data_IF_832655095799
#
_entry.id   IF_832655095799
#
_cell.length_a   1.000
_cell.length_b   1.000
_cell.length_c   1.000
_cell.angle_alpha   90.00
_cell.angle_beta   90.00
_cell.angle_gamma   90.00
#
_symmetry.space_group_name_H-M   'P 1'
#
loop_
_entity.id
_entity.type
_entity.pdbx_description
1 polymer ?
#
# COMPACT_ATOMS: atom_id res chain seq x y z
N UNK A 1 -45.34 -2.27 -28.31
CA UNK A 1 -45.18 -1.05 -28.08
C UNK A 1 -45.34 -0.43 -26.43
N UNK A 2 -44.42 -1.16 -25.37
CA UNK A 2 -44.77 -0.77 -24.44
C UNK A 2 -45.13 0.85 -23.81
N UNK A 3 -45.98 1.35 -23.80
CA UNK A 3 -46.01 2.26 -23.02
C UNK A 3 -45.67 3.01 -21.29
N UNK A 4 -44.06 3.08 -21.40
CA UNK A 4 -43.84 3.38 -20.06
C UNK A 4 -44.30 4.63 -19.48
N UNK A 5 -45.25 4.02 -18.31
CA UNK A 5 -45.72 5.16 -17.56
C UNK A 5 -44.25 5.82 -16.82
N UNK A 6 -44.42 7.30 -16.63
CA UNK A 6 -43.67 8.22 -15.88
C UNK A 6 -43.19 8.29 -14.54
N UNK A 7 -44.27 6.99 -14.29
CA UNK A 7 -43.79 6.35 -12.50
C UNK A 7 -42.82 5.37 -13.06
N UNK A 8 -42.95 4.44 -13.65
CA UNK A 8 -42.06 3.06 -13.64
C UNK A 8 -40.11 4.11 -14.11
N UNK A 9 -40.38 4.70 -14.96
CA UNK A 9 -39.42 5.79 -15.53
C UNK A 9 -38.71 6.64 -14.51
N UNK A 10 -39.26 7.53 -13.27
CA UNK A 10 -38.87 7.46 -11.86
C UNK A 10 -38.39 6.41 -11.17
N UNK A 11 -39.09 5.18 -10.68
CA UNK A 11 -38.49 4.34 -10.10
C UNK A 11 -37.04 3.73 -10.77
N UNK A 12 -37.36 3.46 -11.95
CA UNK A 12 -35.96 2.77 -12.62
C UNK A 12 -34.89 4.08 -12.50
N UNK A 13 -35.01 5.25 -12.33
CA UNK A 13 -34.06 6.50 -12.35
C UNK A 13 -33.48 6.37 -11.14
N UNK A 14 -34.39 6.58 -10.36
CA UNK A 14 -34.17 6.46 -8.65
C UNK A 14 -33.35 4.92 -8.26
N UNK A 15 -33.40 3.80 -8.95
CA UNK A 15 -32.58 2.29 -8.86
C UNK A 15 -31.41 3.17 -9.20
N UNK A 16 -31.37 3.23 -10.37
CA UNK A 16 -29.97 3.34 -11.53
C UNK A 16 -28.97 4.47 -10.42
N UNK A 17 -29.74 5.31 -9.77
CA UNK A 17 -28.88 6.91 -8.73
C UNK A 17 -28.82 5.90 -7.38
N UNK A 18 -29.31 5.16 -7.05
CA UNK A 18 -28.93 4.45 -5.58
C UNK A 18 -27.76 3.44 -5.82
N UNK A 19 -27.77 2.84 -7.16
CA UNK A 19 -27.25 1.74 -7.23
C UNK A 19 -25.92 2.82 -7.55
N UNK A 20 -25.00 3.64 -7.94
CA UNK A 20 -24.49 4.02 -8.58
C UNK A 20 -24.11 5.32 -7.61
N UNK A 21 -24.48 5.37 -6.05
CA UNK A 21 -24.51 5.80 -4.61
C UNK A 21 -23.35 5.27 -3.70
N UNK A 22 -23.59 3.66 -4.22
CA UNK A 22 -23.66 2.45 -3.81
C UNK A 22 -22.08 1.86 -4.22
N UNK A 23 -21.75 2.06 -5.64
CA UNK A 23 -20.84 1.76 -6.29
C UNK A 23 -19.55 2.88 -5.82
N UNK A 24 -20.55 4.00 -5.40
CA UNK A 24 -19.43 4.96 -5.15
C UNK A 24 -18.71 4.76 -3.94
N UNK A 25 -19.45 4.59 -2.82
CA UNK A 25 -19.55 4.05 -1.53
C UNK A 25 -18.16 2.50 -1.40
N UNK A 26 -17.66 1.96 -2.76
CA UNK A 26 -17.02 1.04 -2.57
C UNK A 26 -15.41 1.37 -2.73
N UNK A 27 -15.10 2.34 -2.98
CA UNK A 27 -14.12 2.38 -3.26
C UNK A 27 -13.09 3.43 -1.99
N UNK A 28 -12.14 2.87 -1.59
CA UNK A 28 -11.25 3.30 -0.43
C UNK A 28 -12.02 2.96 1.07
N UNK A 29 -11.71 2.05 1.47
CA UNK A 29 -12.03 1.93 2.77
C UNK A 29 -10.57 2.59 3.17
N UNK A 30 -10.31 4.04 3.02
CA UNK A 30 -9.49 4.66 4.14
C UNK A 30 -10.04 4.54 5.35
N UNK A 31 -9.52 3.41 6.04
CA UNK A 31 -9.61 3.56 7.50
C UNK A 31 -9.14 4.93 8.32
N UNK A 32 -9.86 5.56 8.67
CA UNK A 32 -10.23 6.22 9.29
C UNK A 32 -9.79 5.66 10.98
N UNK A 33 -8.41 5.05 11.11
CA UNK A 33 -7.98 4.89 12.22
C UNK A 33 -8.18 5.63 13.62
N UNK A 34 -9.62 6.04 14.07
CA UNK A 34 -9.81 6.18 15.14
C UNK A 34 -9.90 4.89 15.98
N UNK A 35 -8.57 4.25 16.24
CA UNK A 35 -8.52 3.12 16.97
C UNK A 35 -7.24 2.97 17.56
N UNK A 36 -7.12 3.77 18.75
CA UNK A 36 -5.54 2.92 19.22
C UNK A 36 -5.49 1.64 19.59
N UNK A 37 -4.56 0.85 18.45
CA UNK A 37 -3.80 -0.07 18.40
C UNK A 37 -2.23 0.84 18.60
N UNK A 38 -1.77 0.06 19.27
CA UNK A 38 -0.32 0.49 19.04
C UNK A 38 0.13 -0.88 18.31
N UNK A 39 -0.48 -0.80 17.01
CA UNK A 39 0.58 -1.64 15.69
C UNK A 39 2.10 -0.82 15.45
N UNK A 40 2.42 -2.11 15.46
CA UNK A 40 3.72 -1.72 14.90
C UNK A 40 3.60 -1.03 13.52
N UNK A 41 4.28 0.43 13.55
CA UNK A 41 3.90 0.94 12.24
C UNK A 41 4.49 -0.34 11.18
N UNK A 42 3.75 0.17 10.53
CA UNK A 42 4.53 -1.17 8.85
C UNK A 42 5.01 -0.25 8.44
N UNK A 43 6.34 -0.50 8.08
CA UNK A 43 7.42 0.50 7.51
C UNK A 43 6.93 1.03 5.77
N UNK A 44 6.93 1.97 5.25
CA UNK A 44 6.58 2.43 4.04
C UNK A 44 7.70 2.82 3.26
N UNK A 45 7.69 2.12 1.82
CA UNK A 45 8.68 1.88 1.34
C UNK A 45 8.96 2.56 -0.07
N UNK A 46 9.39 4.19 -0.44
CA UNK A 46 9.04 4.96 -1.32
C UNK A 46 9.92 4.64 -2.07
N UNK A 47 10.97 3.81 -2.33
CA UNK A 47 11.81 3.27 -3.17
C UNK A 47 12.90 1.92 -2.90
N UNK A 48 12.91 1.06 -3.99
CA UNK A 48 13.53 0.07 -3.67
C UNK A 48 14.57 -0.39 -5.15
N UNK A 49 15.96 -1.38 -3.97
CA UNK A 49 16.94 -1.29 -4.56
C UNK A 49 17.00 -3.16 -4.83
N UNK A 50 17.53 -3.64 -6.11
CA UNK A 50 17.56 -4.78 -6.42
C UNK A 50 19.17 -5.53 -5.90
N UNK A 51 19.24 -6.15 -4.85
CA UNK A 51 20.34 -6.75 -4.82
C UNK A 51 21.32 -6.99 -5.74
N UNK A 52 22.85 -6.91 -5.42
CA UNK A 52 23.62 -7.48 -6.61
C UNK A 52 25.00 -8.41 -5.76
N UNK A 53 25.34 -8.97 -6.74
CA UNK A 53 26.35 -10.14 -6.02
C UNK A 53 27.26 -9.20 -5.58
N UNK A 54 27.71 -9.85 -4.43
CA UNK A 54 28.83 -9.52 -3.03
C UNK A 54 27.65 -8.21 -2.18
N UNK A 55 26.88 -7.53 -2.40
CA UNK A 55 25.74 -6.51 -1.28
C UNK A 55 26.14 -7.73 -0.10
N UNK A 56 25.82 -6.76 1.13
CA UNK A 56 25.70 -6.46 2.35
C UNK A 56 24.56 -5.97 2.87
N UNK A 57 23.77 -5.97 3.87
CA UNK A 57 22.92 -4.65 4.43
C UNK A 57 23.92 -3.73 4.69
N UNK A 58 25.31 -3.73 5.15
CA UNK A 58 25.86 -2.21 5.44
C UNK A 58 26.08 -2.03 4.46
N UNK A 59 26.73 -2.70 3.12
CA UNK A 59 27.08 -1.75 1.61
C UNK A 59 26.18 -0.96 1.07
N UNK A 60 24.77 -1.77 1.19
CA UNK A 60 23.76 -1.14 0.45
C UNK A 60 23.15 0.16 1.40
N UNK A 61 23.18 -0.43 2.66
CA UNK A 61 22.58 1.07 3.63
C UNK A 61 23.35 2.29 2.98
N UNK A 62 25.24 1.86 3.38
CA UNK A 62 26.08 2.55 2.69
C UNK A 62 25.95 3.51 1.24
N UNK A 63 25.60 2.73 0.33
CA UNK A 63 25.37 2.81 -0.99
C UNK A 63 24.48 4.10 -1.04
N UNK A 64 23.22 3.90 -0.24
CA UNK A 64 22.40 4.84 0.06
C UNK A 64 22.64 5.92 1.14
N UNK A 65 23.56 5.98 1.62
CA UNK A 65 23.96 6.94 2.58
C UNK A 65 22.94 6.75 4.34
N UNK A 66 22.44 5.54 4.33
CA UNK A 66 21.46 4.96 5.62
C UNK A 66 22.31 5.00 6.42
N UNK A 67 21.67 4.78 7.91
CA UNK A 67 22.68 4.27 8.88
C UNK A 67 21.90 2.88 8.81
N UNK A 68 22.85 1.73 9.48
CA UNK A 68 22.06 0.41 9.30
C UNK A 68 20.98 0.01 10.16
N UNK A 69 20.59 0.79 11.08
CA UNK A 69 19.41 0.94 12.16
C UNK A 69 18.19 1.58 11.30
N UNK A 70 18.44 2.53 10.38
CA UNK A 70 16.86 2.65 9.67
C UNK A 70 16.46 1.97 8.62
N UNK A 71 18.06 1.56 8.18
CA UNK A 71 17.70 0.62 6.73
C UNK A 71 16.96 -0.76 7.33
N UNK A 72 17.58 -0.97 8.28
CA UNK A 72 16.79 -2.46 9.27
C UNK A 72 15.41 -2.08 9.47
N UNK A 73 15.09 -0.82 10.19
CA UNK A 73 13.83 -0.32 10.30
C UNK A 73 12.53 -0.58 9.23
N UNK A 74 13.74 0.16 8.08
CA UNK A 74 12.87 -0.04 7.07
C UNK A 74 12.80 -1.36 6.26
N UNK A 75 13.25 -2.11 6.65
CA UNK A 75 13.64 -3.88 5.82
C UNK A 75 13.16 -4.86 7.79
N UNK A 76 12.26 -4.78 8.06
CA UNK A 76 11.84 -5.75 9.16
C UNK A 76 12.20 -7.48 9.41
N UNK A 77 11.50 -7.93 7.77
CA UNK A 77 11.90 -8.74 7.71
C UNK A 77 12.77 -9.65 6.96
N UNK A 78 14.03 -8.92 6.89
CA UNK A 78 15.02 -9.01 6.18
C UNK A 78 16.27 -9.52 6.89
N UNK A 79 16.94 -10.81 6.18
CA UNK A 79 17.54 -11.93 7.18
C UNK A 79 19.42 -10.97 6.34
N UNK A 80 19.82 -10.36 6.86
CA UNK A 80 21.18 -9.48 6.60
C UNK A 80 22.49 -10.81 6.33
N UNK A 81 22.14 -11.76 6.69
CA UNK A 81 23.19 -12.54 6.96
C UNK A 81 22.75 -13.65 5.37
N UNK A 82 21.58 -13.91 4.82
CA UNK A 82 21.45 -14.46 3.88
C UNK A 82 20.58 -13.39 2.75
N UNK A 83 21.54 -12.27 2.06
CA UNK A 83 20.95 -11.65 1.05
C UNK A 83 21.44 -12.55 0.09
N UNK A 84 20.54 -12.34 -0.96
CA UNK A 84 20.45 -12.81 -2.34
C UNK A 84 20.35 -12.08 -3.75
N UNK A 85 20.66 -12.29 -4.85
CA UNK A 85 20.88 -11.30 -5.73
C UNK A 85 19.50 -11.28 -6.30
N UNK A 86 19.24 -10.36 -6.75
CA UNK A 86 17.49 -10.09 -7.13
C UNK A 86 16.26 -9.26 -6.02
N UNK A 87 16.86 -9.93 -4.71
CA UNK A 87 16.20 -9.38 -3.74
C UNK A 87 15.87 -8.07 -3.47
N UNK A 88 14.61 -7.57 -3.70
CA UNK A 88 14.15 -5.86 -3.29
C UNK A 88 14.05 -6.00 -1.97
N UNK A 89 15.16 -4.82 -1.69
CA UNK A 89 15.48 -4.24 -0.69
C UNK A 89 15.45 -2.53 -0.49
N UNK A 90 14.22 -2.14 0.30
CA UNK A 90 14.08 -0.99 0.55
C UNK A 90 15.23 -0.02 0.98
N UNK A 91 15.05 1.31 0.58
CA UNK A 91 16.44 1.94 0.64
C UNK A 91 15.77 3.69 0.97
N UNK A 92 14.42 3.97 0.54
CA UNK A 92 13.88 5.61 0.93
C UNK A 92 12.42 4.83 1.23
N UNK A 93 12.25 5.52 2.86
CA UNK A 93 10.81 5.42 3.24
C UNK A 93 10.20 5.65 4.88
N UNK A 94 9.82 5.11 5.42
CA UNK A 94 9.74 5.32 6.87
C UNK A 94 9.23 3.85 7.36
N UNK A 95 9.28 4.08 8.71
CA UNK A 95 9.39 2.65 9.39
C UNK A 95 8.27 3.14 10.71
#
# INVERSE_FOLDING_TARGET
MAKFNNKAAVLLNLALLVSLLLIINRTESRQIAIGFREGKATPDCDSVYGAQDGDTCTSVAKMFNLTIEFFSSINPNLNCDDIFVGQWLCVDGSS
#
